data_IF_481675650638
#
_entry.id   IF_481675650638
#
_cell.length_a   1.000
_cell.length_b   1.000
_cell.length_c   1.000
_cell.angle_alpha   90.00
_cell.angle_beta   90.00
_cell.angle_gamma   90.00
#
_symmetry.space_group_name_H-M   'P 1'
#
loop_
_entity.id
_entity.type
_entity.pdbx_description
1 polymer ?
#
# COMPACT_ATOMS: atom_id res chain seq x y z
N UNK A 1 -26.59 19.03 -9.30
CA UNK A 1 -26.54 17.79 -10.73
C UNK A 1 -26.37 18.80 -11.83
N UNK A 2 -24.38 18.66 -12.29
CA UNK A 2 -23.92 19.26 -13.17
C UNK A 2 -24.59 18.70 -13.90
N UNK A 3 -24.51 19.70 -15.37
CA UNK A 3 -25.07 19.03 -16.68
C UNK A 3 -23.91 18.61 -17.45
N UNK A 4 -24.14 17.29 -18.46
CA UNK A 4 -23.22 16.72 -19.10
C UNK A 4 -22.29 18.00 -20.05
N UNK A 5 -23.35 19.21 -20.33
CA UNK A 5 -23.07 20.38 -21.50
C UNK A 5 -21.82 21.16 -20.86
N UNK A 6 -22.04 21.27 -19.49
CA UNK A 6 -20.61 22.09 -18.31
C UNK A 6 -19.63 21.20 -18.65
N UNK A 7 -19.26 19.79 -18.58
CA UNK A 7 -18.43 19.47 -18.50
C UNK A 7 -17.43 19.42 -19.76
N UNK A 8 -18.50 19.34 -21.05
CA UNK A 8 -17.94 19.19 -22.69
C UNK A 8 -17.29 20.77 -22.78
N UNK A 9 -18.05 21.88 -22.01
CA UNK A 9 -17.76 23.33 -22.00
C UNK A 9 -16.25 23.25 -21.71
N UNK A 10 -15.85 22.89 -20.15
CA UNK A 10 -14.82 23.16 -19.27
C UNK A 10 -13.33 22.29 -20.47
N UNK A 11 -13.58 21.51 -20.76
CA UNK A 11 -12.56 20.72 -21.58
C UNK A 11 -12.61 21.48 -23.03
N UNK A 12 -13.45 22.05 -23.27
CA UNK A 12 -13.60 22.56 -24.78
C UNK A 12 -12.22 24.01 -24.32
N UNK A 13 -13.09 24.89 -23.43
CA UNK A 13 -11.78 25.91 -23.24
C UNK A 13 -10.78 25.38 -22.48
N UNK A 14 -10.21 24.29 -22.56
CA UNK A 14 -8.94 23.97 -21.37
C UNK A 14 -8.08 23.65 -22.77
N UNK A 15 -9.13 23.14 -23.70
CA UNK A 15 -7.95 22.86 -25.19
C UNK A 15 -8.35 24.26 -26.15
N UNK A 16 -9.12 24.81 -25.87
CA UNK A 16 -9.15 25.87 -26.76
C UNK A 16 -7.69 27.19 -25.89
N UNK A 17 -7.84 27.17 -24.62
CA UNK A 17 -6.42 27.63 -23.98
C UNK A 17 -5.42 27.26 -24.52
N UNK A 18 -4.96 25.93 -24.47
CA UNK A 18 -3.72 25.31 -25.02
C UNK A 18 -3.48 25.33 -26.56
N UNK A 19 -4.28 26.03 -27.43
CA UNK A 19 -4.59 25.75 -29.11
C UNK A 19 -3.54 27.61 -28.95
N UNK A 20 -4.26 28.40 -28.17
CA UNK A 20 -4.02 29.83 -28.38
C UNK A 20 -2.61 29.90 -27.42
N UNK A 21 -1.86 28.80 -26.35
CA UNK A 21 -0.60 29.48 -26.07
C UNK A 21 0.46 28.62 -26.57
N UNK A 22 -0.48 27.45 -27.73
CA UNK A 22 0.69 26.96 -28.58
C UNK A 22 0.75 27.82 -29.63
N UNK A 23 0.50 28.68 -30.27
CA UNK A 23 0.05 29.50 -30.96
C UNK A 23 1.33 30.53 -30.38
N UNK A 24 1.16 31.45 -29.55
CA UNK A 24 1.61 31.63 -28.66
C UNK A 24 3.24 31.48 -28.65
N UNK A 25 3.52 30.17 -28.62
CA UNK A 25 5.12 30.23 -28.11
C UNK A 25 6.03 30.03 -29.88
N UNK A 26 4.96 29.80 -30.55
CA UNK A 26 5.54 30.03 -32.22
C UNK A 26 6.10 31.85 -32.68
N UNK A 27 5.30 32.49 -31.43
CA UNK A 27 5.48 34.03 -31.81
C UNK A 27 6.82 34.44 -30.91
N UNK A 28 7.71 33.55 -30.33
CA UNK A 28 9.24 34.11 -29.60
C UNK A 28 9.41 34.56 -28.22
N UNK A 29 8.28 35.73 -28.15
CA UNK A 29 8.32 37.07 -26.58
C UNK A 29 7.63 36.23 -25.58
N UNK A 30 7.18 34.93 -25.58
CA UNK A 30 6.23 34.51 -24.62
C UNK A 30 6.47 33.06 -23.99
N UNK A 31 7.43 32.84 -24.60
CA UNK A 31 7.78 30.83 -24.31
C UNK A 31 7.62 30.48 -23.39
N UNK A 32 7.93 31.45 -22.38
CA UNK A 32 8.00 30.46 -20.54
C UNK A 32 6.22 30.99 -19.60
N UNK A 33 6.07 31.66 -20.28
CA UNK A 33 4.75 31.89 -19.46
C UNK A 33 3.57 30.88 -20.56
N UNK A 34 2.99 30.93 -21.88
CA UNK A 34 2.90 29.83 -22.24
C UNK A 34 3.48 28.33 -22.63
N UNK A 35 4.00 27.84 -22.33
CA UNK A 35 5.23 26.84 -21.26
C UNK A 35 4.26 26.42 -19.99
N UNK A 36 3.96 27.50 -19.13
CA UNK A 36 3.59 27.21 -17.79
C UNK A 36 1.80 27.17 -18.05
N UNK A 37 1.49 27.76 -18.59
CA UNK A 37 -0.12 28.21 -19.12
C UNK A 37 -0.50 26.67 -19.40
N UNK A 38 0.03 25.86 -20.87
CA UNK A 38 0.16 24.46 -21.32
C UNK A 38 0.24 23.67 -19.74
N UNK A 39 1.41 23.64 -19.78
CA UNK A 39 1.37 22.57 -18.33
C UNK A 39 0.46 22.94 -17.21
N UNK A 40 0.16 24.44 -16.91
CA UNK A 40 -0.97 23.80 -15.85
C UNK A 40 -2.26 23.47 -16.66
N UNK A 41 -2.56 23.69 -18.01
CA UNK A 41 -3.85 23.07 -19.02
C UNK A 41 -3.57 21.34 -18.40
N UNK A 42 -2.80 21.18 -19.07
CA UNK A 42 -2.24 19.73 -19.01
C UNK A 42 -2.85 18.97 -17.75
N UNK A 43 -2.05 19.37 -16.56
CA UNK A 43 -2.55 19.06 -15.05
C UNK A 43 -4.15 19.63 -15.03
N UNK A 44 -4.76 20.26 -15.12
CA UNK A 44 -6.01 20.44 -14.99
C UNK A 44 -7.04 19.34 -15.87
N UNK A 45 -6.74 18.76 -16.70
CA UNK A 45 -7.03 18.15 -17.92
C UNK A 45 -7.11 16.92 -16.91
N UNK A 46 -6.10 16.66 -16.43
CA UNK A 46 -5.68 15.51 -16.12
C UNK A 46 -6.21 15.29 -14.87
N UNK A 47 -6.18 16.15 -14.25
CA UNK A 47 -6.96 16.18 -12.59
C UNK A 47 -8.31 16.25 -12.71
N UNK A 48 -9.17 16.47 -13.69
CA UNK A 48 -9.93 16.42 -13.98
C UNK A 48 -11.04 15.07 -14.60
N UNK A 49 -10.22 14.87 -15.29
CA UNK A 49 -10.39 13.23 -15.87
C UNK A 49 -10.28 12.01 -14.70
N UNK A 50 -9.04 12.63 -13.77
CA UNK A 50 -9.30 12.09 -12.12
C UNK A 50 -9.91 11.60 -11.89
N UNK A 51 -10.63 13.05 -11.39
CA UNK A 51 -11.87 13.45 -10.69
C UNK A 51 -13.35 12.77 -11.48
N UNK A 52 -13.35 12.81 -12.66
CA UNK A 52 -14.45 12.08 -13.60
C UNK A 52 -14.30 10.64 -13.46
N UNK A 53 -13.09 9.92 -13.02
CA UNK A 53 -13.02 8.48 -12.92
C UNK A 53 -13.67 8.05 -11.61
N UNK A 54 -12.77 9.31 -10.39
CA UNK A 54 -13.74 8.54 -8.98
C UNK A 54 -15.02 9.11 -8.90
N UNK A 55 -15.60 10.21 -9.43
CA UNK A 55 -16.99 10.18 -9.29
C UNK A 55 -17.83 9.27 -10.67
N UNK A 56 -17.88 8.37 -11.07
CA UNK A 56 -18.37 7.29 -11.68
C UNK A 56 -17.94 6.16 -11.00
N UNK A 57 -17.00 5.54 -10.28
CA UNK A 57 -16.46 4.71 -9.50
C UNK A 57 -17.43 4.87 -7.57
N UNK A 58 -17.33 6.32 -7.34
CA UNK A 58 -18.70 6.50 -6.49
C UNK A 58 -20.07 6.26 -7.09
N UNK A 59 -20.55 6.59 -8.07
CA UNK A 59 -22.00 6.25 -8.17
C UNK A 59 -22.66 5.28 -9.36
N UNK A 60 -21.18 4.49 -8.92
CA UNK A 60 -21.38 2.20 -9.11
C UNK A 60 -21.47 1.92 -7.51
N UNK A 61 -21.21 2.93 -6.28
CA UNK A 61 -20.94 2.56 -5.29
C UNK A 61 -19.96 1.59 -4.88
N UNK A 62 -18.77 1.22 -5.39
CA UNK A 62 -17.98 0.49 -5.87
C UNK A 62 -16.89 0.76 -4.52
N UNK A 63 -16.84 1.56 -3.83
CA UNK A 63 -16.23 1.98 -2.45
C UNK A 63 -16.93 1.42 -1.37
N UNK A 64 -18.40 1.43 -1.63
CA UNK A 64 -18.94 0.50 -0.17
C UNK A 64 -19.27 -1.11 -0.78
N UNK A 65 -18.93 -1.34 -1.96
CA UNK A 65 -18.58 -2.83 -2.20
C UNK A 65 -17.28 -3.14 -1.41
N UNK A 66 -16.12 -2.04 -1.94
CA UNK A 66 -14.67 -2.61 -1.43
C UNK A 66 -14.96 -3.06 0.32
N UNK A 67 -15.42 -1.71 0.64
CA UNK A 67 -15.43 -1.32 2.67
C UNK A 67 -16.57 -2.89 2.78
N UNK A 68 -17.48 -3.09 2.22
CA UNK A 68 -17.93 -4.73 2.67
C UNK A 68 -17.65 -5.84 2.18
N UNK A 69 -16.23 -5.92 1.49
CA UNK A 69 -15.40 -6.87 0.96
C UNK A 69 -14.54 -6.90 2.01
N UNK A 70 -14.08 -5.96 2.60
CA UNK A 70 -13.02 -5.85 3.56
C UNK A 70 -13.85 -6.55 5.20
N UNK A 71 -15.06 -6.09 5.39
CA UNK A 71 -15.54 -6.57 6.36
C UNK A 71 -15.90 -8.00 6.18
N UNK A 72 -16.12 -8.81 5.09
CA UNK A 72 -16.08 -9.91 4.82
C UNK A 72 -14.80 -10.46 4.91
N UNK A 73 -13.78 -9.99 4.69
CA UNK A 73 -12.62 -10.43 4.77
C UNK A 73 -12.08 -10.54 6.53
N UNK A 74 -12.57 -9.85 7.35
CA UNK A 74 -12.22 -9.46 8.74
C UNK A 74 -13.50 -10.68 9.47
N UNK A 75 -14.20 -10.73 8.65
CA UNK A 75 -15.13 -11.79 9.57
C UNK A 75 -14.78 -13.59 8.82
N UNK A 76 -14.08 -13.51 8.14
CA UNK A 76 -13.33 -15.32 7.41
C UNK A 76 -14.36 -15.40 6.26
N UNK A 77 -14.98 -14.83 5.60
CA UNK A 77 -15.87 -15.10 4.41
C UNK A 77 -14.84 -14.59 3.36
N UNK A 78 -13.05 -15.55 3.34
CA UNK A 78 -12.57 -15.10 2.18
C UNK A 78 -13.30 -15.28 0.54
N UNK A 79 -13.55 -16.54 0.47
CA UNK A 79 -14.40 -16.71 -0.78
C UNK A 79 -15.62 -15.61 -1.25
N UNK A 80 -15.93 -15.24 -0.25
CA UNK A 80 -17.32 -14.28 -0.33
C UNK A 80 -16.18 -12.74 -0.58
N UNK A 81 -15.95 -12.48 0.30
CA UNK A 81 -14.43 -11.36 -0.37
C UNK A 81 -13.83 -11.07 -1.44
N UNK A 82 -13.38 -12.45 -2.14
CA UNK A 82 -12.54 -12.42 -2.94
C UNK A 82 -13.90 -12.34 -4.07
N UNK A 83 -14.66 -12.39 -4.41
CA UNK A 83 -16.16 -12.41 -5.03
C UNK A 83 -16.17 -11.31 -5.72
N UNK A 84 -16.12 -10.58 -4.60
CA UNK A 84 -17.23 -9.28 -4.46
C UNK A 84 -15.62 -8.29 -4.72
N UNK A 85 -14.39 -8.34 -4.24
CA UNK A 85 -13.18 -7.94 -4.60
C UNK A 85 -12.92 -7.58 -6.26
N UNK A 86 -12.90 -8.88 -6.56
CA UNK A 86 -12.42 -8.79 -7.91
C UNK A 86 -14.21 -8.21 -8.80
N UNK A 87 -14.90 -8.34 -8.63
CA UNK A 87 -16.10 -7.39 -9.42
C UNK A 87 -15.66 -5.58 -9.21
N UNK A 88 -14.83 -4.79 -7.71
CA UNK A 88 -14.74 -3.48 -7.94
C UNK A 88 -13.41 -3.49 -8.79
N UNK A 89 -12.04 -4.39 -8.38
CA UNK A 89 -11.22 -4.56 -9.40
C UNK A 89 -11.51 -4.24 -11.00
N UNK A 90 -12.07 -5.30 -11.75
CA UNK A 90 -12.75 -5.25 -12.96
C UNK A 90 -13.51 -3.63 -13.72
N UNK A 91 -14.27 -3.52 -12.27
CA UNK A 91 -14.78 -2.04 -12.62
C UNK A 91 -14.33 -0.86 -12.48
N UNK A 92 -14.01 -0.74 -11.84
CA UNK A 92 -13.05 0.60 -10.96
C UNK A 92 -12.07 1.08 -12.16
N UNK A 93 -12.18 2.55 -12.22
CA UNK A 93 -11.86 3.36 -13.07
C UNK A 93 -10.91 4.22 -12.37
N UNK A 94 -10.38 4.29 -11.09
CA UNK A 94 -9.26 4.95 -10.92
C UNK A 94 -8.74 4.33 -10.08
N UNK A 95 -7.34 4.67 -10.14
CA UNK A 95 -5.57 3.75 -10.12
C UNK A 95 -6.26 3.70 -8.57
N UNK A 96 -6.75 4.41 -7.59
CA UNK A 96 -6.97 4.53 -6.19
C UNK A 96 -7.23 3.14 -6.16
N UNK A 97 -8.84 2.83 -6.56
CA UNK A 97 -9.91 1.72 -6.11
C UNK A 97 -9.35 0.62 -6.44
N UNK A 98 -8.62 0.62 -7.86
CA UNK A 98 -8.00 -0.99 -8.40
C UNK A 98 -7.20 -1.11 -7.49
N UNK A 99 -6.23 -0.56 -7.38
CA UNK A 99 -4.97 -1.00 -5.90
C UNK A 99 -5.68 -1.36 -4.55
N UNK A 100 -6.35 -0.32 -4.48
CA UNK A 100 -6.86 -1.25 -3.26
C UNK A 100 -7.56 -2.46 -2.87
N UNK A 101 -8.15 -2.33 -4.37
CA UNK A 101 -9.09 -4.18 -4.73
C UNK A 101 -7.75 -5.20 -4.86
N UNK A 102 -6.94 -4.83 -5.41
CA UNK A 102 -5.98 -6.02 -5.65
C UNK A 102 -4.73 -6.09 -4.50
N UNK A 103 -4.95 -5.38 -3.95
CA UNK A 103 -4.15 -5.47 -2.24
C UNK A 103 -4.94 -6.44 -1.68
N UNK A 104 -6.51 -6.23 -1.81
CA UNK A 104 -7.30 -7.05 -0.63
C UNK A 104 -7.57 -8.22 -1.63
N UNK A 105 -7.46 -8.43 -2.90
CA UNK A 105 -7.63 -9.89 -3.43
C UNK A 105 -6.07 -10.34 -2.61
N UNK A 106 -4.86 -10.20 -2.91
CA UNK A 106 -3.56 -10.22 -2.34
C UNK A 106 -3.85 -10.70 -1.06
N UNK A 107 -4.42 -10.31 -0.05
CA UNK A 107 -4.12 -10.61 1.15
C UNK A 107 -5.28 -11.77 1.47
N UNK A 108 -6.79 -11.58 0.43
CA UNK A 108 -7.97 -13.04 0.81
C UNK A 108 -6.81 -14.19 0.21
N UNK A 109 -6.28 -13.92 -0.84
CA UNK A 109 -5.85 -14.93 -1.61
C UNK A 109 -4.11 -15.74 -0.50
N UNK A 110 -3.93 -15.20 -0.27
CA UNK A 110 -2.75 -14.98 1.04
C UNK A 110 -3.76 -16.34 2.56
N UNK A 111 -4.66 -15.24 2.74
CA UNK A 111 -5.24 -15.81 3.92
C UNK A 111 -5.89 -16.95 3.70
N UNK A 112 -6.24 -18.04 2.42
CA UNK A 112 -6.51 -19.01 1.99
C UNK A 112 -5.48 -20.03 1.22
N UNK A 113 -4.11 -19.64 1.61
CA UNK A 113 -2.93 -20.57 1.11
C UNK A 113 -2.75 -20.34 -0.59
N UNK A 114 -3.08 -19.71 -1.04
CA UNK A 114 -2.94 -19.04 -2.32
C UNK A 114 -1.75 -17.85 -2.64
N UNK A 115 -0.43 -17.94 -2.17
CA UNK A 115 0.85 -16.98 -2.70
C UNK A 115 0.78 -17.00 -4.20
N UNK A 116 0.50 -17.88 -5.07
CA UNK A 116 1.28 -17.65 -6.59
C UNK A 116 0.03 -16.51 -7.00
N UNK A 117 -1.71 -16.61 -6.66
CA UNK A 117 -2.24 -16.40 -6.80
C UNK A 117 -2.55 -14.20 -6.27
N UNK A 118 -1.98 -14.35 -4.81
CA UNK A 118 -1.64 -13.30 -4.92
C UNK A 118 -0.87 -12.27 -5.54
N UNK A 119 0.37 -13.28 -6.08
CA UNK A 119 1.00 -12.62 -6.92
C UNK A 119 0.81 -12.13 -7.76
N UNK A 120 0.26 -12.63 -9.02
CA UNK A 120 -0.04 -12.32 -10.18
C UNK A 120 -1.50 -11.31 -9.50
N UNK A 121 -1.94 -11.15 -8.78
CA UNK A 121 -3.27 -9.72 -8.40
C UNK A 121 -2.50 -8.57 -8.43
N UNK A 122 -0.82 -8.86 -7.76
CA UNK A 122 -0.27 -8.05 -7.39
C UNK A 122 0.28 -7.17 -8.52
N UNK A 123 0.66 -8.16 -9.58
CA UNK A 123 1.43 -7.61 -10.66
C UNK A 123 0.77 -7.21 -11.60
N UNK A 124 -0.58 -7.05 -11.70
CA UNK A 124 -1.66 -6.13 -12.48
C UNK A 124 -1.62 -4.71 -11.64
N UNK A 125 -0.83 -4.40 -11.04
CA UNK A 125 -0.88 -2.85 -10.11
C UNK A 125 0.06 -2.16 -11.46
N UNK A 126 -0.17 -1.61 -12.51
CA UNK A 126 0.44 -0.52 -13.13
C UNK A 126 1.70 0.34 -12.19
N UNK A 127 2.97 0.51 -13.04
CA UNK A 127 3.63 1.41 -12.48
C UNK A 127 3.21 2.99 -11.54
N UNK A 128 2.34 3.28 -11.83
CA UNK A 128 1.78 4.56 -11.72
C UNK A 128 1.37 4.72 -9.88
N UNK A 129 1.17 3.65 -9.09
CA UNK A 129 1.18 3.19 -7.75
C UNK A 129 1.89 1.81 -7.29
N UNK A 130 2.88 2.04 -6.38
CA UNK A 130 3.41 1.05 -5.72
C UNK A 130 2.10 0.29 -4.92
N UNK A 131 2.37 -1.03 -4.99
CA UNK A 131 1.49 -1.82 -3.68
C UNK A 131 1.67 -1.72 -2.11
N UNK A 132 1.15 -1.56 -1.62
CA UNK A 132 1.71 -1.43 -0.16
C UNK A 132 2.47 -2.44 0.16
N UNK A 133 3.91 -2.04 0.22
CA UNK A 133 5.33 -2.45 0.85
C UNK A 133 4.75 -3.37 1.37
N UNK A 134 4.51 -3.89 2.67
CA UNK A 134 4.27 -4.69 3.38
C UNK A 134 3.19 -5.53 2.90
N UNK A 135 2.25 -5.22 2.42
CA UNK A 135 1.48 -6.85 1.16
C UNK A 135 2.61 -7.35 0.31
N UNK A 136 3.30 -6.85 -0.25
CA UNK A 136 4.19 -7.03 -1.62
C UNK A 136 5.16 -8.20 -0.78
N UNK A 137 5.60 -7.43 0.72
CA UNK A 137 6.22 -8.24 0.64
C UNK A 137 6.17 -9.95 1.60
N UNK A 138 5.39 -9.59 2.36
CA UNK A 138 3.83 -10.58 2.53
C UNK A 138 3.67 -11.86 1.69
N UNK A 139 4.12 -11.34 0.43
CA UNK A 139 3.21 -12.31 -0.85
C UNK A 139 4.93 -12.87 -0.93
N UNK A 140 6.01 -12.16 -1.14
CA UNK A 140 6.64 -12.61 -1.85
C UNK A 140 7.77 -13.60 -0.53
N UNK A 141 7.69 -13.36 0.92
CA UNK A 141 7.46 -14.60 1.90
C UNK A 141 6.72 -15.55 1.80
N UNK A 142 5.61 -15.61 1.31
CA UNK A 142 4.94 -16.80 1.28
C UNK A 142 5.05 -17.33 -0.17
N UNK A 143 5.57 -16.72 -0.71
CA UNK A 143 6.32 -17.53 -2.30
C UNK A 143 7.62 -17.66 -1.98
N UNK A 144 8.54 -17.94 -0.67
CA UNK A 144 9.66 -18.57 -0.08
C UNK A 144 10.40 -17.45 -0.45
N UNK A 145 10.30 -16.77 -1.14
CA UNK A 145 11.32 -15.72 -1.44
C UNK A 145 11.68 -14.63 0.41
N UNK A 146 11.93 -14.79 1.27
CA UNK A 146 11.74 -14.25 2.80
C UNK A 146 12.77 -13.39 2.67
N UNK A 147 14.24 -13.87 1.75
CA UNK A 147 15.44 -12.82 1.87
C UNK A 147 14.70 -11.35 1.31
N UNK A 148 14.31 -11.85 -0.09
CA UNK A 148 13.16 -10.53 -0.77
C UNK A 148 12.22 -9.85 0.20
N UNK A 149 11.34 -10.33 0.27
CA UNK A 149 10.86 -9.41 1.46
C UNK A 149 11.44 -8.90 2.93
N UNK A 150 12.20 -9.26 3.17
CA UNK A 150 13.23 -8.47 4.25
C UNK A 150 13.63 -7.20 3.41
N UNK A 151 14.37 -7.27 2.68
CA UNK A 151 14.62 -6.48 1.93
C UNK A 151 13.88 -4.90 1.24
N UNK A 152 12.21 -5.59 1.22
CA UNK A 152 11.15 -4.71 0.02
C UNK A 152 11.02 -4.02 2.01
N UNK A 153 10.69 -4.74 3.30
CA UNK A 153 10.39 -3.81 4.33
C UNK A 153 11.53 -3.20 5.02
N UNK A 154 13.20 -3.80 4.72
CA UNK A 154 13.92 -2.90 5.58
C UNK A 154 14.09 -1.53 4.86
N UNK A 155 14.09 -1.73 3.38
CA UNK A 155 13.93 -0.33 2.29
C UNK A 155 12.95 0.92 2.68
N UNK A 156 11.73 0.09 3.50
CA UNK A 156 10.27 1.26 3.52
C UNK A 156 10.55 1.56 5.09
N UNK A 157 11.18 0.56 5.69
CA UNK A 157 11.98 0.92 7.03
C UNK A 157 12.64 2.07 7.73
N UNK A 158 13.96 2.64 6.32
CA UNK A 158 14.26 3.63 6.32
C UNK A 158 13.88 4.56 5.95
N UNK A 159 12.67 4.56 5.41
CA UNK A 159 12.00 6.34 4.66
C UNK A 159 10.79 6.33 5.48
N UNK A 160 10.35 5.68 6.00
CA UNK A 160 9.55 6.31 7.28
C UNK A 160 9.13 4.87 8.02
N UNK A 161 8.29 5.45 9.28
CA UNK A 161 7.93 4.58 10.03
C UNK A 161 7.18 3.69 9.67
N UNK A 162 7.22 2.34 10.06
CA UNK A 162 6.71 1.05 9.80
C UNK A 162 5.29 1.00 11.28
N UNK A 163 3.99 -0.03 10.73
CA UNK A 163 2.95 0.00 11.58
C UNK A 163 3.74 -0.80 12.31
N UNK A 164 2.60 -1.52 13.62
CA UNK A 164 2.60 -2.60 14.40
C UNK A 164 3.08 -3.64 13.67
N UNK A 165 2.61 -4.24 13.05
CA UNK A 165 2.02 -5.61 12.51
C UNK A 165 3.07 -5.05 11.52
N UNK A 166 3.84 -4.39 10.13
CA UNK A 166 4.99 -4.63 9.27
C UNK A 166 5.94 -4.65 10.08
N UNK A 167 6.39 -3.94 11.75
CA UNK A 167 7.50 -4.23 12.27
C UNK A 167 7.29 -5.72 12.98
N UNK A 168 6.48 -6.33 13.46
CA UNK A 168 6.45 -7.89 13.73
C UNK A 168 6.37 -8.29 12.92
N UNK A 169 5.78 -8.08 11.71
CA UNK A 169 6.75 -9.15 10.58
C UNK A 169 7.97 -8.67 9.80
N UNK A 170 8.41 -7.71 10.23
CA UNK A 170 10.23 -7.96 10.22
C UNK A 170 10.64 -8.60 10.88
N UNK A 171 10.40 -8.97 12.38
CA UNK A 171 11.14 -9.57 13.60
C UNK A 171 10.82 -10.46 13.25
N UNK A 172 9.58 -11.16 12.32
CA UNK A 172 9.84 -12.84 12.20
C UNK A 172 10.52 -13.03 10.80
N UNK A 173 11.02 -11.98 9.90
CA UNK A 173 11.36 -12.58 8.76
C UNK A 173 13.15 -12.22 9.35
N UNK A 174 13.19 -11.23 10.25
CA UNK A 174 14.69 -11.34 10.91
C UNK A 174 15.23 -12.34 11.77
N UNK A 175 14.11 -13.35 12.33
CA UNK A 175 14.66 -14.46 13.51
C UNK A 175 14.91 -15.83 12.20
N UNK A 176 13.73 -15.81 10.79
CA UNK A 176 13.73 -16.59 9.83
C UNK A 176 15.37 -16.50 9.15
N UNK A 177 15.46 -15.48 8.61
CA UNK A 177 16.12 -14.85 7.79
C UNK A 177 18.00 -14.84 8.30
N UNK A 178 18.32 -14.01 9.62
CA UNK A 178 19.22 -13.79 10.03
C UNK A 178 19.23 -14.40 11.79
N UNK A 179 18.39 -15.21 11.99
CA UNK A 179 18.76 -15.80 13.40
C UNK A 179 18.19 -15.01 14.55
N UNK A 180 17.23 -15.79 15.80
CA UNK A 180 16.99 -15.17 17.16
C UNK A 180 17.66 -13.94 17.62
N UNK A 181 18.91 -13.74 17.33
CA UNK A 181 19.98 -12.73 18.28
C UNK A 181 19.03 -11.73 17.12
N UNK A 182 19.28 -11.22 15.82
CA UNK A 182 19.21 -10.18 15.57
C UNK A 182 17.63 -9.91 15.66
N UNK A 183 16.64 -10.59 15.74
CA UNK A 183 15.28 -10.76 16.11
C UNK A 183 15.19 -9.78 17.44
N UNK A 184 15.73 -10.70 18.16
CA UNK A 184 15.87 -9.75 19.49
C UNK A 184 16.16 -8.66 19.74
N UNK A 185 17.56 -8.16 19.24
CA UNK A 185 18.40 -6.78 18.63
C UNK A 185 17.08 -5.84 18.21
N UNK A 186 16.38 -6.28 17.16
CA UNK A 186 15.87 -5.45 16.52
C UNK A 186 14.90 -5.28 17.40
N UNK A 187 14.14 -6.09 18.12
CA UNK A 187 13.16 -6.09 19.29
C UNK A 187 13.41 -5.20 20.23
N UNK A 188 14.22 -4.88 20.60
CA UNK A 188 15.55 -3.58 21.60
C UNK A 188 14.89 -2.26 20.84
N UNK A 189 15.16 -2.29 19.71
CA UNK A 189 15.50 -1.15 18.68
C UNK A 189 13.51 -0.69 18.49
N UNK A 190 13.23 -1.37 18.78
CA UNK A 190 11.37 -0.85 18.35
C UNK A 190 10.57 -0.92 19.83
N UNK A 191 11.10 -1.22 20.99
CA UNK A 191 10.56 -1.28 22.31
C UNK A 191 9.40 -0.32 21.94
N UNK A 192 9.58 1.35 21.75
CA UNK A 192 9.01 2.14 22.01
C UNK A 192 7.40 2.02 21.28
N UNK A 193 7.49 1.35 20.35
CA UNK A 193 6.68 1.07 19.19
C UNK A 193 5.78 -0.29 19.36
N UNK A 194 6.50 -1.08 20.32
CA UNK A 194 5.88 -2.86 20.70
C UNK A 194 4.87 -2.68 21.76
N UNK A 195 3.76 -3.30 22.05
CA UNK A 195 3.05 -3.57 22.87
C UNK A 195 3.90 -4.46 24.18
N UNK A 196 3.61 -4.92 24.87
CA UNK A 196 3.93 -5.82 26.07
C UNK A 196 4.02 -7.14 26.03
N UNK A 197 3.18 -7.61 25.19
CA UNK A 197 2.41 -9.00 24.74
C UNK A 197 3.66 -8.97 23.23
N UNK A 198 3.97 -8.06 22.51
CA UNK A 198 4.64 -8.40 21.02
C UNK A 198 6.38 -8.99 21.98
N UNK A 199 6.82 -8.04 23.03
CA UNK A 199 7.72 -8.05 23.14
C UNK A 199 7.97 -9.72 24.12
N UNK A 200 7.07 -9.98 24.55
CA UNK A 200 7.29 -11.24 25.75
C UNK A 200 6.67 -12.66 24.56
N UNK A 201 6.09 -12.33 23.49
CA UNK A 201 6.05 -13.13 22.62
C UNK A 201 7.72 -13.64 21.68
N UNK A 202 8.27 -12.85 21.29
CA UNK A 202 9.64 -12.60 20.63
C UNK A 202 11.00 -13.43 22.21
N UNK A 203 10.67 -12.71 23.18
CA UNK A 203 11.09 -13.31 24.27
C UNK A 203 10.84 -14.69 24.62
N UNK A 204 9.33 -15.30 24.39
CA UNK A 204 9.90 -16.35 24.77
C UNK A 204 10.11 -17.93 23.91
N UNK A 205 10.05 -17.28 22.27
CA UNK A 205 10.05 -17.81 21.15
C UNK A 205 11.62 -17.63 21.43
N UNK A 206 12.39 -16.92 21.74
CA UNK A 206 14.14 -16.93 22.08
C UNK A 206 14.28 -18.33 23.11
N UNK A 207 13.72 -18.32 24.08
CA UNK A 207 13.97 -18.94 25.20
C UNK A 207 13.98 -20.20 24.77
N UNK A 208 12.87 -20.29 24.10
CA UNK A 208 12.59 -22.21 23.44
C UNK A 208 13.56 -22.74 22.91
N UNK A 209 14.23 -21.67 22.03
CA UNK A 209 15.41 -21.50 21.13
C UNK A 209 16.87 -22.00 21.72
N UNK A 210 17.02 -21.62 22.62
CA UNK A 210 18.22 -21.75 23.81
C UNK A 210 18.52 -20.06 23.88
N UNK A 211 19.85 -20.25 24.77
CA UNK A 211 19.92 -18.93 25.29
C UNK A 211 21.03 -18.08 24.19
N UNK A 212 20.15 -16.78 24.40
CA UNK A 212 21.19 -15.68 23.86
C UNK A 212 21.32 -14.51 23.81
N UNK A 213 22.35 -13.95 24.22
CA UNK A 213 22.69 -12.90 24.79
C UNK A 213 21.91 -11.42 24.61
N UNK A 214 21.15 -11.77 23.17
CA UNK A 214 20.08 -10.73 22.84
C UNK A 214 19.08 -10.97 23.24
N UNK A 215 18.56 -11.80 24.13
CA UNK A 215 17.13 -12.50 24.78
C UNK A 215 17.66 -12.22 26.45
N UNK A 216 18.98 -11.97 26.95
CA UNK A 216 18.92 -11.85 28.29
C UNK A 216 18.57 -10.39 28.47
N UNK A 217 19.32 -9.64 27.26
CA UNK A 217 19.36 -7.98 26.91
C UNK A 217 17.20 -7.82 26.86
N UNK A 218 16.63 -8.75 25.91
CA UNK A 218 15.50 -8.51 25.70
C UNK A 218 14.44 -8.52 27.56
N UNK A 219 14.72 -9.86 27.87
CA UNK A 219 14.21 -10.11 28.89
C UNK A 219 14.71 -8.78 30.66
N UNK A 220 15.63 -8.34 30.21
CA UNK A 220 16.21 -7.33 31.46
C UNK A 220 15.50 -6.09 31.03
N UNK A 221 15.07 -6.03 29.52
CA UNK A 221 14.74 -4.65 29.24
C UNK A 221 12.94 -4.62 29.54
N UNK A 222 12.35 -5.97 29.78
CA UNK A 222 11.01 -5.71 29.76
C UNK A 222 10.00 -5.34 31.29
N UNK A 223 10.73 -5.39 32.40
CA UNK A 223 10.76 -4.81 33.43
C UNK A 223 10.21 -3.34 33.18
N UNK A 224 10.98 -2.40 32.61
CA UNK A 224 11.19 -1.16 32.42
C UNK A 224 9.63 -0.70 31.53
N UNK A 225 9.46 -1.91 30.58
CA UNK A 225 8.15 -1.28 29.98
C UNK A 225 7.32 -1.39 30.58
N UNK A 226 6.67 -2.57 31.57
CA UNK A 226 5.92 -2.83 32.56
C UNK A 226 5.94 -1.20 33.40
N UNK A 227 5.76 -0.56 33.61
CA UNK A 227 6.49 0.33 34.52
C UNK A 227 6.09 2.16 33.76
N UNK A 228 6.17 1.95 32.54
CA UNK A 228 6.01 3.33 31.43
C UNK A 228 4.27 2.82 30.94
#
# INVERSE_FOLDING_TARGET
MATLGESKASIAVALLAFLVAGVSLWHGQAGLTAMVATACGFALVIARLRQDREEEDARRGLDEKLQYARELQQRGALQEALRVVHQVADLAQSAKLQRAALELIAWCELAVDRPEAARDALSCLREAGAADPYCQAAVEDACGNSLWALHIVEREARRRELSREATLFRIDLYARVRGLEAACALTLEQLGRLQLEDVERVLRFADSAGDSRAASALAHALPQLRRA
#
